data_IF_105984782926
#
_entry.id   IF_105984782926
#
_cell.length_a   1.000
_cell.length_b   1.000
_cell.length_c   1.000
_cell.angle_alpha   90.00
_cell.angle_beta   90.00
_cell.angle_gamma   90.00
#
_symmetry.space_group_name_H-M   'P 1'
#
loop_
_entity.id
_entity.type
_entity.pdbx_description
1 polymer ?
#
# COMPACT_ATOMS: atom_id res chain seq x y z
N UNK A 1 16.26 37.88 35.82
CA UNK A 1 14.75 38.22 36.18
C UNK A 1 14.04 37.03 35.96
N UNK A 2 13.52 36.48 36.51
CA UNK A 2 12.83 35.34 36.12
C UNK A 2 11.52 35.78 36.32
N UNK A 3 10.26 34.61 34.87
CA UNK A 3 9.00 34.96 34.97
C UNK A 3 8.38 33.80 35.22
N UNK A 4 7.50 33.84 36.69
CA UNK A 4 6.79 33.04 36.86
C UNK A 4 5.65 32.46 36.34
N UNK A 5 4.98 31.57 35.86
CA UNK A 5 4.04 31.20 35.13
C UNK A 5 2.41 31.04 36.46
N UNK A 6 1.74 31.95 35.47
CA UNK A 6 0.59 31.95 36.28
C UNK A 6 -0.66 30.96 36.01
N UNK A 7 -1.28 30.27 36.66
CA UNK A 7 -2.40 28.96 36.63
C UNK A 7 -3.87 29.48 36.13
N UNK A 8 -3.72 28.67 34.91
CA UNK A 8 -5.64 29.34 35.24
C UNK A 8 -6.35 28.45 35.68
N UNK A 9 -7.32 28.86 36.19
CA UNK A 9 -8.56 27.85 37.15
C UNK A 9 -9.60 28.02 36.26
N UNK A 10 -10.27 26.73 35.73
CA UNK A 10 -11.39 26.17 34.75
C UNK A 10 -12.53 26.70 35.59
N UNK A 11 -13.44 27.56 35.21
CA UNK A 11 -14.89 27.98 35.93
C UNK A 11 -16.09 27.51 35.02
N UNK A 12 -16.56 26.29 35.34
CA UNK A 12 -17.86 26.06 34.65
C UNK A 12 -18.69 26.58 35.33
N UNK A 13 -19.85 27.21 34.72
CA UNK A 13 -20.42 27.80 35.03
C UNK A 13 -21.85 26.96 34.04
N UNK A 14 -22.54 26.36 34.63
CA UNK A 14 -24.10 25.48 34.58
C UNK A 14 -25.65 25.93 34.54
N UNK A 15 -25.82 26.48 33.62
CA UNK A 15 -27.38 26.51 33.46
C UNK A 15 -28.34 26.05 32.73
N UNK A 16 -29.61 25.67 33.89
CA UNK A 16 -30.43 24.22 33.14
C UNK A 16 -31.65 24.98 32.26
N UNK A 17 -32.04 24.28 31.34
CA UNK A 17 -33.33 24.36 31.14
C UNK A 17 -34.29 25.44 30.57
N UNK A 18 -34.55 25.21 29.14
CA UNK A 18 -35.52 25.67 29.16
C UNK A 18 -36.43 24.62 27.53
N UNK A 19 -37.41 23.70 27.86
CA UNK A 19 -37.94 23.00 26.38
C UNK A 19 -39.02 23.81 25.64
N UNK A 20 -38.93 23.83 24.52
CA UNK A 20 -40.39 24.07 24.66
C UNK A 20 -39.80 23.23 22.70
N UNK A 21 -40.80 22.12 22.92
CA UNK A 21 -42.13 21.25 21.74
C UNK A 21 -42.86 21.81 20.42
N UNK A 22 -42.21 22.05 19.40
CA UNK A 22 -43.56 21.57 18.40
C UNK A 22 -42.49 21.61 16.99
N UNK A 23 -42.05 20.82 16.86
CA UNK A 23 -42.42 20.53 15.08
C UNK A 23 -41.92 19.03 14.69
N UNK A 24 -42.97 18.29 14.55
CA UNK A 24 -43.23 17.14 13.98
C UNK A 24 -43.37 16.68 12.33
N UNK A 25 -42.19 15.96 11.74
CA UNK A 25 -42.17 15.08 10.47
C UNK A 25 -40.46 15.07 9.94
N UNK A 26 -40.08 14.07 9.11
CA UNK A 26 -40.76 12.04 9.27
C UNK A 26 -39.46 11.64 9.31
N UNK A 27 -39.44 10.73 9.69
CA UNK A 27 -38.53 8.86 9.27
C UNK A 27 -37.38 8.99 8.49
N UNK A 28 -36.30 8.84 9.25
CA UNK A 28 -34.89 8.06 8.39
C UNK A 28 -34.46 6.84 9.56
N UNK A 29 -34.68 5.93 9.31
CA UNK A 29 -34.13 4.61 10.06
C UNK A 29 -32.55 4.70 10.53
N UNK A 30 -32.23 4.53 11.51
CA UNK A 30 -30.76 3.83 11.57
C UNK A 30 -31.08 2.50 10.70
N UNK A 31 -29.82 3.03 9.69
CA UNK A 31 -28.84 1.50 9.34
C UNK A 31 -27.83 1.86 10.03
N UNK A 32 -27.40 1.43 10.91
CA UNK A 32 -25.94 0.20 11.31
C UNK A 32 -25.71 0.14 10.09
N UNK A 33 -24.82 0.30 8.98
CA UNK A 33 -23.73 -0.15 8.40
C UNK A 33 -22.99 -1.24 9.87
N UNK A 34 -23.69 -2.25 9.63
CA UNK A 34 -22.21 -3.54 9.98
C UNK A 34 -21.59 -3.65 8.38
N UNK A 35 -20.38 -3.30 8.90
CA UNK A 35 -19.29 -3.38 8.08
C UNK A 35 -18.67 -4.42 7.72
N UNK A 36 -19.72 -5.58 6.61
CA UNK A 36 -19.87 -6.58 6.22
C UNK A 36 -18.69 -6.31 5.23
N UNK A 37 -17.35 -6.26 5.37
CA UNK A 37 -16.04 -6.24 4.43
C UNK A 37 -16.22 -7.43 3.85
N UNK A 38 -16.89 -7.84 2.80
CA UNK A 38 -17.11 -8.72 1.32
C UNK A 38 -16.13 -8.00 0.81
N UNK A 39 -15.02 -8.33 -0.54
CA UNK A 39 -14.41 -8.23 -0.73
C UNK A 39 -15.32 -7.17 -2.61
N UNK A 40 -15.56 -6.25 -2.23
CA UNK A 40 -15.82 -5.28 -3.06
C UNK A 40 -14.56 -5.43 -4.40
N UNK A 41 -14.57 -5.09 -5.24
CA UNK A 41 -13.71 -5.28 -6.28
C UNK A 41 -13.65 -3.87 -6.22
N UNK A 42 -12.02 -3.95 -6.21
CA UNK A 42 -11.82 -2.10 -5.47
C UNK A 42 -11.91 -1.39 -6.91
N UNK A 43 -12.73 -0.39 -7.02
CA UNK A 43 -12.76 0.23 -8.10
C UNK A 43 -11.80 0.92 -8.65
N UNK A 44 -10.85 1.34 -9.48
CA UNK A 44 -10.46 2.37 -9.72
C UNK A 44 -10.46 3.71 -9.77
N UNK A 45 -9.90 4.52 -9.10
CA UNK A 45 -10.06 5.99 -9.60
C UNK A 45 -9.37 6.86 -9.54
N UNK A 46 -8.96 7.76 -9.73
CA UNK A 46 -7.87 8.78 -10.02
C UNK A 46 -8.33 10.02 -8.68
N UNK A 47 -7.14 10.48 -8.46
CA UNK A 47 -7.13 11.45 -7.68
C UNK A 47 -6.22 13.14 -8.18
N UNK A 48 -6.55 14.06 -6.70
CA UNK A 48 -6.58 15.61 -7.75
C UNK A 48 -4.95 15.40 -8.04
N UNK A 49 -4.11 14.96 -8.09
CA UNK A 49 -2.43 14.49 -8.18
C UNK A 49 -2.89 14.22 -9.99
N UNK A 50 -3.47 13.41 -10.54
CA UNK A 50 -3.75 12.18 -11.84
C UNK A 50 -3.29 10.66 -11.59
N UNK A 51 -2.95 10.55 -9.98
CA UNK A 51 -2.52 9.47 -9.55
C UNK A 51 -3.59 8.26 -9.33
N UNK A 52 -3.54 7.08 -10.06
CA UNK A 52 -4.66 5.88 -10.10
C UNK A 52 -4.80 5.72 -8.51
N UNK A 53 -5.63 5.00 -7.62
CA UNK A 53 -5.98 4.95 -6.64
C UNK A 53 -7.31 3.74 -6.27
N UNK A 54 -7.14 3.13 -5.47
CA UNK A 54 -8.04 2.15 -5.01
C UNK A 54 -8.43 2.52 -3.26
N UNK A 55 -9.39 2.68 -3.18
CA UNK A 55 -9.96 2.87 -1.41
C UNK A 55 -10.17 1.18 -0.85
N UNK A 56 -9.16 1.15 -0.07
CA UNK A 56 -9.13 -0.92 0.69
C UNK A 56 -9.77 -0.61 2.23
N UNK A 57 -10.40 0.68 2.66
CA UNK A 57 -10.82 0.88 3.84
C UNK A 57 -11.40 2.26 3.46
N UNK A 58 -12.56 2.93 4.22
CA UNK A 58 -13.16 4.41 4.42
C UNK A 58 -11.95 5.23 4.14
N UNK A 59 -10.81 5.37 4.91
CA UNK A 59 -9.76 6.14 5.11
C UNK A 59 -8.54 5.56 4.87
N UNK A 60 -8.24 4.86 3.58
CA UNK A 60 -7.22 4.11 3.55
C UNK A 60 -7.50 3.35 1.91
N UNK A 61 -5.80 4.42 1.39
CA UNK A 61 -5.98 3.70 -0.10
C UNK A 61 -4.32 3.39 -0.77
N UNK A 62 -4.43 2.33 -1.44
CA UNK A 62 -4.16 1.91 -2.73
C UNK A 62 -3.60 3.11 -3.89
N UNK A 63 -2.84 3.54 -3.93
CA UNK A 63 -2.50 4.79 -4.61
C UNK A 63 -0.72 4.51 -6.00
N UNK A 64 -0.91 4.24 -7.06
CA UNK A 64 0.67 4.38 -8.06
C UNK A 64 0.42 5.98 -8.24
N UNK A 65 1.99 6.17 -7.80
CA UNK A 65 2.30 7.46 -7.48
C UNK A 65 3.81 7.46 -8.32
N UNK A 66 4.21 8.89 -8.78
CA UNK A 66 5.60 8.86 -9.18
C UNK A 66 6.41 9.97 -8.46
N UNK A 67 7.99 9.31 -8.14
CA UNK A 67 8.44 10.29 -7.37
C UNK A 67 10.06 10.07 -7.95
N UNK A 68 10.43 11.36 -8.29
CA UNK A 68 11.86 11.54 -8.83
C UNK A 68 11.85 10.88 -10.03
N UNK A 69 10.87 10.31 -11.09
CA UNK A 69 10.91 9.41 -12.11
C UNK A 69 11.04 7.78 -11.58
N UNK A 70 10.73 7.53 -10.70
CA UNK A 70 10.42 6.25 -10.03
C UNK A 70 9.04 5.99 -9.81
N UNK A 71 8.23 4.72 -10.23
CA UNK A 71 6.79 4.68 -9.80
C UNK A 71 7.15 3.94 -8.19
N UNK A 72 5.74 4.20 -7.68
CA UNK A 72 5.82 3.38 -6.36
C UNK A 72 4.64 3.20 -5.99
N UNK A 73 4.23 2.03 -5.29
CA UNK A 73 3.02 1.55 -4.52
C UNK A 73 2.88 2.08 -3.05
N UNK A 74 1.75 3.12 -3.25
CA UNK A 74 1.61 3.54 -1.74
C UNK A 74 0.59 3.10 -1.08
N UNK A 75 1.09 2.38 0.25
CA UNK A 75 -0.45 2.06 0.76
C UNK A 75 -0.28 3.29 2.19
N UNK A 76 -1.80 4.11 2.31
CA UNK A 76 -2.03 5.01 3.02
C UNK A 76 -3.37 5.44 4.26
N UNK A 77 -3.07 6.50 5.16
CA UNK A 77 -4.40 6.52 5.36
C UNK A 77 -4.75 7.82 5.47
N UNK A 78 -5.95 8.22 4.71
CA UNK A 78 -6.60 9.72 4.68
C UNK A 78 -6.69 10.26 5.45
N UNK A 79 -7.29 11.51 5.67
CA UNK A 79 -7.85 11.55 6.92
C UNK A 79 -8.44 13.41 5.86
N UNK A 80 -9.67 13.80 6.47
CA UNK A 80 -10.91 14.65 5.96
C UNK A 80 -10.10 16.30 6.62
N UNK A 81 -10.02 17.43 6.06
CA UNK A 81 -10.11 18.31 6.79
C UNK A 81 -10.43 19.76 5.36
N UNK A 82 -11.91 20.35 6.12
CA UNK A 82 -12.52 21.35 5.36
C UNK A 82 -12.88 20.53 4.07
N UNK A 83 -13.53 20.01 3.96
CA UNK A 83 -14.09 18.77 2.84
C UNK A 83 -13.31 18.24 1.67
N UNK A 84 -11.85 18.43 2.41
CA UNK A 84 -10.87 17.21 1.27
C UNK A 84 -10.09 16.45 1.94
N UNK A 85 -10.15 15.32 1.18
CA UNK A 85 -9.22 14.24 2.06
C UNK A 85 -7.76 14.06 1.39
N UNK A 86 -6.84 14.21 2.55
CA UNK A 86 -5.36 14.98 2.80
C UNK A 86 -4.69 13.27 3.13
N UNK A 87 -3.41 13.26 2.26
CA UNK A 87 -2.87 11.95 3.19
C UNK A 87 -1.82 12.28 4.49
N UNK A 88 -2.28 11.18 5.34
CA UNK A 88 -2.71 11.29 6.82
C UNK A 88 -0.49 10.82 6.63
N UNK A 89 0.07 10.93 8.02
CA UNK A 89 1.57 10.24 8.29
C UNK A 89 0.92 8.85 8.22
N UNK A 90 0.36 8.30 8.37
CA UNK A 90 0.54 6.73 8.20
C UNK A 90 0.52 6.09 7.58
N UNK A 91 1.46 5.48 6.78
CA UNK A 91 1.49 4.79 5.53
C UNK A 91 3.35 4.49 5.07
N UNK A 92 3.39 3.75 4.12
CA UNK A 92 4.11 3.37 3.46
C UNK A 92 4.14 3.66 2.00
N UNK A 93 5.07 4.04 1.19
CA UNK A 93 5.64 4.51 0.23
C UNK A 93 7.05 2.91 -0.50
N UNK A 94 6.23 2.35 -1.20
CA UNK A 94 6.68 0.44 -1.43
C UNK A 94 7.44 1.60 -3.15
N UNK A 95 8.68 1.26 -3.18
CA UNK A 95 9.50 1.28 -4.90
C UNK A 95 9.06 -0.44 -5.01
N UNK A 96 8.97 -0.71 -6.33
CA UNK A 96 8.54 -1.37 -7.27
C UNK A 96 9.12 -3.40 -6.48
N UNK A 97 10.57 -2.92 -6.33
CA UNK A 97 11.34 -4.12 -6.00
C UNK A 97 11.07 -4.67 -4.51
N UNK A 98 10.27 -3.79 -3.35
CA UNK A 98 9.65 -4.05 -2.45
C UNK A 98 8.26 -4.82 -2.49
N UNK A 99 7.29 -3.95 -3.57
CA UNK A 99 6.37 -4.34 -3.53
C UNK A 99 6.40 -5.81 -4.15
N UNK A 100 7.32 -6.00 -5.16
CA UNK A 100 7.39 -7.60 -5.68
C UNK A 100 7.95 -8.66 -4.72
N UNK A 101 8.65 -7.90 -3.64
CA UNK A 101 8.84 -8.99 -2.77
C UNK A 101 7.90 -9.21 -1.77
N UNK A 102 6.68 -8.22 -1.44
CA UNK A 102 5.82 -8.24 -0.82
C UNK A 102 4.81 -9.38 -1.85
N UNK A 103 4.54 -9.13 -3.04
CA UNK A 103 3.92 -10.13 -3.81
C UNK A 103 4.19 -11.49 -3.62
N UNK A 104 5.77 -11.37 -3.86
CA UNK A 104 6.57 -13.30 -3.55
C UNK A 104 6.19 -13.70 -2.17
N UNK A 105 6.27 -13.03 -1.29
CA UNK A 105 5.96 -13.72 0.32
C UNK A 105 4.41 -14.09 0.51
N UNK A 106 3.53 -14.07 -0.22
CA UNK A 106 1.96 -13.86 -0.25
C UNK A 106 1.64 -15.27 -0.20
N UNK A 107 2.14 -16.25 -0.64
CA UNK A 107 2.04 -17.78 -0.48
C UNK A 107 2.27 -18.00 1.07
N UNK A 108 3.59 -17.47 1.87
CA UNK A 108 3.76 -17.74 3.46
C UNK A 108 2.82 -17.13 4.17
N UNK A 109 2.38 -16.01 3.61
CA UNK A 109 1.46 -14.91 4.51
C UNK A 109 0.65 -15.83 4.82
N UNK A 110 -0.12 -16.68 3.50
CA UNK A 110 -1.64 -16.91 3.37
C UNK A 110 -1.34 -18.30 4.53
N UNK A 111 0.08 -19.06 4.54
CA UNK A 111 0.11 -20.15 5.31
C UNK A 111 -0.10 -19.72 6.51
N UNK A 112 0.67 -18.82 6.90
CA UNK A 112 0.70 -18.27 8.73
C UNK A 112 -0.50 -17.74 8.78
N UNK A 113 -1.53 -17.23 7.77
CA UNK A 113 -2.85 -16.73 7.76
C UNK A 113 -3.73 -17.50 8.51
N UNK A 114 -3.88 -18.72 7.53
CA UNK A 114 -4.40 -20.24 7.63
C UNK A 114 -4.16 -21.16 8.92
N UNK A 115 -3.44 -21.29 9.48
CA UNK A 115 -2.60 -21.76 11.04
C UNK A 115 -2.94 -20.99 11.79
N UNK A 116 -3.52 -19.48 11.71
CA UNK A 116 -4.05 -18.85 12.78
C UNK A 116 -5.46 -18.71 12.51
N UNK A 117 -6.10 -19.74 12.28
CA UNK A 117 -8.01 -20.17 11.41
C UNK A 117 -8.49 -18.66 10.14
N UNK A 118 -6.84 -17.53 9.95
CA UNK A 118 -7.72 -16.68 9.16
C UNK A 118 -7.74 -17.03 7.48
N UNK A 119 -9.14 -17.20 6.91
CA UNK A 119 -8.75 -17.43 5.60
C UNK A 119 -9.04 -16.24 4.24
N UNK A 120 -8.09 -16.24 3.60
CA UNK A 120 -7.55 -15.20 2.53
C UNK A 120 -8.29 -16.16 1.79
N UNK A 121 -9.26 -15.62 0.53
CA UNK A 121 -9.44 -15.69 -1.22
C UNK A 121 -8.40 -15.15 -1.77
N UNK A 122 -7.77 -16.13 -2.29
CA UNK A 122 -6.49 -15.43 -3.33
C UNK A 122 -7.47 -15.37 -4.74
N UNK A 123 -7.62 -14.22 -5.29
CA UNK A 123 -8.37 -13.67 -6.73
C UNK A 123 -7.67 -14.25 -7.64
N UNK A 124 -8.62 -15.21 -8.48
CA UNK A 124 -8.07 -15.18 -10.11
C UNK A 124 -6.97 -14.04 -10.85
N UNK A 125 -5.85 -14.13 -11.09
CA UNK A 125 -5.45 -12.43 -11.89
C UNK A 125 -5.26 -13.42 -13.38
N UNK A 126 -6.95 -13.41 -13.89
CA UNK A 126 -6.74 -13.82 -15.15
C UNK A 126 -6.30 -12.36 -16.42
N UNK A 127 -4.82 -12.96 -16.31
CA UNK A 127 -4.30 -11.92 -17.22
C UNK A 127 -2.60 -12.03 -17.34
N UNK A 128 -1.87 -12.54 -18.34
CA UNK A 128 -0.75 -12.98 -19.38
C UNK A 128 0.27 -12.41 -18.26
N UNK A 129 0.90 -12.31 -17.31
CA UNK A 129 2.01 -11.81 -16.73
C UNK A 129 3.28 -12.56 -17.69
N UNK A 130 3.55 -12.21 -18.54
CA UNK A 130 4.98 -12.69 -19.30
C UNK A 130 6.24 -12.56 -18.25
N UNK A 131 6.54 -13.74 -17.80
CA UNK A 131 7.75 -13.84 -17.02
C UNK A 131 8.55 -14.01 -17.69
N UNK A 132 9.66 -12.65 -17.97
CA UNK A 132 10.95 -12.95 -18.48
C UNK A 132 11.77 -12.88 -17.40
N UNK A 133 12.02 -14.52 -17.62
CA UNK A 133 13.09 -15.29 -16.11
C UNK A 133 14.36 -14.85 -16.90
N UNK A 134 14.99 -13.65 -15.85
CA UNK A 134 16.42 -13.25 -16.00
C UNK A 134 17.04 -14.73 -15.14
N UNK A 135 17.30 -15.54 -16.15
CA UNK A 135 18.55 -16.68 -15.30
C UNK A 135 19.89 -15.54 -14.92
N UNK A 136 20.24 -15.53 -13.88
CA UNK A 136 21.47 -15.16 -12.84
C UNK A 136 21.95 -16.47 -13.17
N UNK A 137 23.13 -16.80 -14.67
CA UNK A 137 24.46 -17.40 -14.53
C UNK A 137 25.73 -16.78 -14.10
N UNK A 138 26.02 -17.23 -12.52
CA UNK A 138 26.96 -17.03 -11.59
C UNK A 138 27.76 -17.99 -12.27
N UNK A 139 28.77 -18.67 -13.11
CA UNK A 139 30.01 -19.30 -12.76
C UNK A 139 31.33 -18.68 -13.93
N UNK A 140 32.74 -18.92 -13.82
CA UNK A 140 33.62 -18.60 -14.43
C UNK A 140 34.47 -18.11 -14.57
N UNK A 141 35.33 -17.56 -13.69
CA UNK A 141 36.77 -16.60 -14.09
C UNK A 141 37.26 -18.07 -14.62
N UNK A 142 37.72 -17.73 -15.53
CA UNK A 142 38.77 -18.78 -16.03
C UNK A 142 40.06 -17.44 -16.92
N UNK A 143 41.34 -17.81 -16.30
CA UNK A 143 42.42 -16.97 -17.05
C UNK A 143 42.32 -17.15 -18.57
N UNK A 144 43.04 -15.84 -18.90
CA UNK A 144 43.71 -15.70 -20.10
C UNK A 144 45.03 -16.60 -19.81
N UNK A 145 45.31 -17.66 -20.65
CA UNK A 145 47.04 -18.49 -20.97
C UNK A 145 46.61 -18.44 -22.30
N UNK A 146 47.93 -17.57 -22.83
CA UNK A 146 48.29 -17.67 -24.66
C UNK A 146 49.28 -18.74 -24.67
N UNK A 147 48.82 -19.80 -25.14
CA UNK A 147 49.60 -21.07 -26.00
C UNK A 147 49.29 -20.80 -27.44
N UNK A 148 50.00 -20.04 -27.91
CA UNK A 148 50.08 -19.86 -29.25
C UNK A 148 50.99 -21.31 -29.55
N UNK A 149 50.69 -22.53 -30.26
CA UNK A 149 51.51 -23.79 -31.02
C UNK A 149 50.28 -24.14 -31.77
N UNK A 150 50.68 -23.47 -33.13
CA UNK A 150 50.08 -23.55 -34.55
C UNK A 150 50.65 -25.01 -34.90
N UNK A 151 50.23 -25.82 -35.15
CA UNK A 151 50.26 -26.60 -36.68
C UNK A 151 51.29 -27.47 -36.71
N UNK A 152 51.39 -29.20 -36.11
CA UNK A 152 51.41 -30.00 -37.25
C UNK A 152 51.75 -29.76 -38.78
N UNK A 153 53.09 -30.87 -38.39
CA UNK A 153 53.13 -32.28 -38.95
C UNK A 153 52.86 -32.52 -40.50
N UNK A 154 53.94 -32.58 -41.33
CA UNK A 154 53.73 -33.36 -42.68
C UNK A 154 54.59 -34.04 -43.36
N UNK A 155 55.66 -35.15 -43.55
CA UNK A 155 56.41 -35.78 -44.13
C UNK A 155 56.72 -35.21 -45.63
N UNK A 156 57.55 -35.35 -46.46
CA UNK A 156 57.80 -35.07 -47.63
C UNK A 156 59.28 -36.22 -47.97
N UNK A 157 59.11 -37.40 -48.13
CA UNK A 157 59.76 -38.06 -49.42
C UNK A 157 61.44 -37.90 -49.10
#
# INVERSE_FOLDING_TARGET
MSYKSKKRSNDYQSDDFVVDDTNKNDRGAKKAKTASSGASSATQKIDSNGDIYWDISSHRRITISEFRGKSMVNIREYYEKDGQELPGKKGISLPIEQFNALIGCLPEIEQVLSAKGISVPRPAYNGASGVKEDEGEASGKKNIDTTSDEDEDEDDA
#
